data_IF_045931027606
#
_entry.id   IF_045931027606
#
_cell.length_a   1.000
_cell.length_b   1.000
_cell.length_c   1.000
_cell.angle_alpha   90.00
_cell.angle_beta   90.00
_cell.angle_gamma   90.00
#
_symmetry.space_group_name_H-M   'P 1'
#
loop_
_entity.id
_entity.type
_entity.pdbx_description
1 polymer ?
#
# COMPACT_ATOMS: atom_id res chain seq x y z
N UNK A 1 -6.53 17.58 3.14
CA UNK A 1 -5.79 16.70 1.81
C UNK A 1 -5.55 15.35 1.42
N UNK A 2 -6.13 14.81 0.70
CA UNK A 2 -6.29 13.39 0.41
C UNK A 2 -4.83 12.64 0.37
N UNK A 3 -4.35 11.59 0.25
CA UNK A 3 -2.96 11.00 -0.32
C UNK A 3 -2.82 9.44 0.41
N UNK A 4 -2.86 9.03 -0.52
CA UNK A 4 -2.67 7.46 -1.42
C UNK A 4 -1.24 6.96 -0.71
N UNK A 5 -1.12 6.22 0.25
CA UNK A 5 0.52 5.55 0.49
C UNK A 5 0.15 4.27 -0.53
N UNK A 6 1.21 4.03 -1.58
CA UNK A 6 0.92 2.49 -1.66
C UNK A 6 2.05 1.78 -1.10
N UNK A 7 1.85 0.35 -0.03
CA UNK A 7 2.87 -0.63 -0.24
C UNK A 7 3.64 -1.29 -0.92
N UNK A 8 5.09 -1.31 -1.29
CA UNK A 8 5.80 -1.46 -1.99
C UNK A 8 5.36 -3.50 -1.63
N UNK A 9 5.74 -4.10 -2.85
CA UNK A 9 6.07 -5.35 -2.28
C UNK A 9 7.29 -5.42 -1.75
N UNK A 10 7.50 -6.87 -1.29
CA UNK A 10 9.04 -7.48 -1.69
C UNK A 10 9.16 -8.98 -1.27
N UNK A 11 8.92 -9.41 -2.48
CA UNK A 11 8.42 -10.62 -1.97
C UNK A 11 9.29 -11.61 -1.27
N UNK A 12 10.56 -11.47 -1.10
CA UNK A 12 12.01 -11.87 -0.53
C UNK A 12 11.50 -11.82 1.27
N UNK A 13 11.44 -10.38 1.15
CA UNK A 13 11.22 -10.14 2.65
C UNK A 13 9.72 -10.59 3.36
N UNK A 14 8.84 -9.87 2.59
CA UNK A 14 7.73 -11.25 3.12
C UNK A 14 7.83 -12.50 3.36
N UNK A 15 8.51 -13.34 2.74
CA UNK A 15 8.92 -14.94 2.65
C UNK A 15 9.64 -14.94 3.85
N UNK A 16 10.24 -14.05 4.15
CA UNK A 16 11.26 -14.24 5.47
C UNK A 16 10.75 -13.67 6.94
N UNK A 17 9.48 -13.32 6.55
CA UNK A 17 8.77 -13.07 8.28
C UNK A 17 8.35 -14.18 8.78
N UNK A 18 8.95 -13.83 9.93
CA UNK A 18 8.23 -14.85 11.22
C UNK A 18 6.81 -14.56 11.85
N UNK A 19 6.08 -15.40 12.20
CA UNK A 19 4.85 -15.31 13.02
C UNK A 19 5.04 -14.06 13.90
N UNK A 20 5.62 -13.91 14.46
CA UNK A 20 5.96 -12.70 15.22
C UNK A 20 5.90 -11.24 14.67
N UNK A 21 6.66 -11.30 13.87
CA UNK A 21 7.00 -10.57 12.84
C UNK A 21 5.29 -10.26 12.05
N UNK A 22 4.70 -10.92 11.33
CA UNK A 22 3.39 -11.10 11.35
C UNK A 22 2.01 -10.52 12.15
N UNK A 23 2.48 -10.68 13.57
CA UNK A 23 1.54 -10.08 14.43
C UNK A 23 1.73 -9.21 15.21
N UNK A 24 3.42 -8.48 14.79
CA UNK A 24 3.69 -6.79 15.06
C UNK A 24 2.75 -6.46 13.42
N UNK A 25 3.17 -6.84 12.41
CA UNK A 25 2.24 -6.29 11.71
C UNK A 25 1.05 -6.17 11.71
N UNK A 26 0.11 -6.73 11.96
CA UNK A 26 -1.40 -6.81 12.26
C UNK A 26 -1.63 -5.92 13.57
N UNK A 27 -0.62 -6.04 14.34
CA UNK A 27 -0.83 -4.77 15.82
C UNK A 27 -0.65 -3.67 15.36
N UNK A 28 0.78 -3.17 14.87
CA UNK A 28 0.65 -1.69 14.00
C UNK A 28 -0.45 -1.41 13.26
N UNK A 29 -1.18 -2.11 12.35
CA UNK A 29 -2.06 -1.40 11.14
C UNK A 29 -3.24 -1.54 12.10
N UNK A 30 -3.51 -2.23 13.33
CA UNK A 30 -4.78 -2.13 13.89
C UNK A 30 -4.82 -1.06 15.24
N UNK A 31 -3.52 -0.82 15.77
CA UNK A 31 -3.35 0.56 16.52
C UNK A 31 -3.48 1.63 15.80
N UNK A 32 -2.57 1.57 14.42
CA UNK A 32 -2.43 2.94 13.79
C UNK A 32 -3.78 3.26 13.06
N UNK A 33 -4.82 2.43 12.48
CA UNK A 33 -6.47 2.65 12.19
C UNK A 33 -6.95 3.22 12.78
N UNK A 34 -6.74 2.84 14.62
CA UNK A 34 -7.97 3.19 15.55
C UNK A 34 -7.59 4.69 15.99
N UNK A 35 -6.01 4.81 15.68
CA UNK A 35 -5.63 6.54 15.93
C UNK A 35 -6.10 7.43 14.62
N UNK A 36 -6.12 7.15 13.57
CA UNK A 36 -6.65 7.68 12.58
C UNK A 36 -8.02 7.92 12.61
N UNK A 37 -8.68 7.06 12.64
CA UNK A 37 -10.49 7.06 12.71
C UNK A 37 -10.33 8.58 13.74
N UNK A 38 -9.56 8.41 14.79
CA UNK A 38 -9.92 9.34 16.43
C UNK A 38 -9.67 10.51 15.89
N UNK A 39 -8.55 10.99 15.08
CA UNK A 39 -7.89 12.12 14.75
C UNK A 39 -9.15 12.60 13.46
N UNK A 40 -9.66 11.63 12.34
CA UNK A 40 -10.43 11.82 11.33
C UNK A 40 -9.29 11.97 10.07
N UNK A 41 -8.47 11.41 9.97
CA UNK A 41 -7.48 11.34 8.69
C UNK A 41 -7.56 9.63 8.10
N UNK A 42 -8.26 9.20 8.83
CA UNK A 42 -8.48 7.49 8.22
C UNK A 42 -10.05 7.83 7.24
N UNK A 43 -9.32 7.08 5.81
CA UNK A 43 -10.66 7.02 4.65
C UNK A 43 -10.97 5.32 4.66
N UNK A 44 -9.53 5.05 4.23
CA UNK A 44 -9.65 3.66 3.86
C UNK A 44 -8.27 2.96 4.02
N UNK A 45 -8.26 1.97 3.88
CA UNK A 45 -7.08 0.83 3.37
C UNK A 45 -7.50 -0.33 3.18
N UNK A 46 -6.73 -1.41 2.71
CA UNK A 46 -6.90 -2.66 2.35
C UNK A 46 -5.30 -3.16 1.77
N UNK A 47 -4.85 -5.17 2.04
CA UNK A 47 -4.30 -5.84 2.11
C UNK A 47 -4.61 -6.27 0.17
N UNK A 48 -3.57 -5.98 -0.64
CA UNK A 48 -3.43 -6.60 -1.79
C UNK A 48 -3.17 -7.99 -2.16
N UNK A 49 -3.65 -8.77 -2.15
CA UNK A 49 -2.76 -10.16 -2.84
C UNK A 49 -1.57 -9.52 -3.08
N UNK A 50 -0.54 -10.35 -2.17
CA UNK A 50 0.85 -10.15 -2.61
C UNK A 50 1.85 -10.62 -3.43
N UNK A 51 0.75 -11.12 -4.13
CA UNK A 51 1.10 -12.24 -5.23
C UNK A 51 1.26 -11.59 -6.30
N UNK A 52 2.02 -11.66 -7.35
CA UNK A 52 1.40 -11.08 -8.76
C UNK A 52 0.10 -11.97 -9.17
N UNK A 53 0.31 -13.01 -8.92
CA UNK A 53 -0.95 -13.66 -9.50
C UNK A 53 -2.51 -13.20 -9.24
N UNK A 54 -2.86 -12.72 -10.54
CA UNK A 54 -4.27 -12.12 -10.06
C UNK A 54 -4.69 -11.11 -10.84
N UNK A 55 -3.20 -9.90 -10.88
CA UNK A 55 -3.66 -9.01 -11.05
C UNK A 55 -3.29 -8.83 -12.99
N UNK A 56 -4.08 -8.18 -13.88
CA UNK A 56 -4.42 -7.67 -14.59
C UNK A 56 -3.73 -6.27 -15.10
N UNK A 57 -3.39 -6.16 -16.09
CA UNK A 57 -3.09 -5.37 -17.06
C UNK A 57 -3.73 -4.61 -18.45
N UNK A 58 -4.80 -3.99 -18.57
CA UNK A 58 -5.54 -3.36 -19.28
C UNK A 58 -5.38 -2.17 -19.94
N UNK A 59 -5.25 -2.80 -21.40
CA UNK A 59 -4.85 -1.58 -22.22
C UNK A 59 -6.01 -1.84 -23.40
N UNK A 60 -6.24 -0.90 -24.03
CA UNK A 60 -6.95 -0.06 -25.03
C UNK A 60 -5.87 0.50 -26.16
N UNK A 61 -5.86 -0.21 -27.32
CA UNK A 61 -5.52 0.32 -28.68
C UNK A 61 -6.57 0.20 -29.31
N UNK A 62 -6.08 1.70 -30.15
CA UNK A 62 -7.30 1.80 -31.33
C UNK A 62 -8.91 1.35 -30.85
N UNK A 63 -9.38 1.40 -29.78
CA UNK A 63 -10.44 1.01 -29.27
C UNK A 63 -10.72 -0.42 -28.66
N UNK A 64 -9.72 -1.38 -29.11
CA UNK A 64 -9.51 -2.81 -28.52
C UNK A 64 -8.96 -3.15 -27.89
N UNK A 65 -10.23 -3.61 -26.65
CA UNK A 65 -9.30 -3.71 -25.66
C UNK A 65 -8.59 -5.16 -25.08
N UNK A 66 -7.33 -5.12 -24.74
CA UNK A 66 -6.73 -6.26 -23.83
C UNK A 66 -6.39 -6.51 -22.71
N UNK A 67 -6.47 -7.46 -22.08
CA UNK A 67 -6.31 -7.85 -20.46
C UNK A 67 -4.92 -8.84 -20.85
N UNK A 68 -3.79 -8.64 -20.25
CA UNK A 68 -2.57 -9.57 -20.24
C UNK A 68 -2.37 -9.43 -18.63
N UNK A 69 -1.44 -10.62 -18.21
CA UNK A 69 -1.23 -11.18 -16.88
C UNK A 69 0.03 -9.91 -16.59
N UNK A 70 -0.26 -9.57 -14.90
CA UNK A 70 0.92 -8.75 -14.25
C UNK A 70 0.12 -7.72 -13.25
N UNK A 71 1.39 -7.47 -12.51
CA UNK A 71 1.32 -6.02 -12.16
C UNK A 71 1.64 -5.00 -12.93
N UNK A 72 1.11 -3.68 -12.93
CA UNK A 72 1.79 -2.88 -13.55
C UNK A 72 3.08 -2.68 -13.78
N UNK A 73 3.95 -2.92 -13.16
CA UNK A 73 5.52 -3.23 -12.50
C UNK A 73 5.84 -4.71 -12.64
N UNK A 74 6.92 -4.71 -13.37
CA UNK A 74 7.38 -5.81 -13.30
C UNK A 74 8.59 -6.02 -11.86
N UNK A 75 8.64 -7.34 -11.31
CA UNK A 75 9.86 -7.92 -10.41
C UNK A 75 9.19 -7.57 -8.91
N UNK A 76 9.87 -6.71 -8.23
CA UNK A 76 9.67 -6.97 -6.80
C UNK A 76 9.25 -5.58 -6.70
N UNK A 77 8.81 -4.88 -7.42
CA UNK A 77 8.40 -3.49 -7.64
C UNK A 77 6.76 -3.48 -7.73
N UNK A 78 5.49 -4.49 -6.59
CA UNK A 78 4.28 -4.30 -7.35
C UNK A 78 3.50 -3.62 -5.74
N UNK A 79 2.36 -3.83 -5.70
CA UNK A 79 1.67 -3.11 -4.66
C UNK A 79 1.13 -4.38 -3.60
N UNK A 80 1.37 -4.03 -2.52
CA UNK A 80 0.80 -5.67 -1.37
C UNK A 80 -0.30 -4.69 -0.54
N UNK A 81 -0.50 -3.26 -0.70
CA UNK A 81 -1.13 -2.96 0.09
C UNK A 81 -1.70 -1.40 -0.19
N UNK A 82 -2.84 -0.62 0.50
CA UNK A 82 -2.90 1.00 0.33
C UNK A 82 -3.69 1.35 1.56
N UNK A 83 -2.84 2.71 1.71
CA UNK A 83 -3.67 3.46 2.59
C UNK A 83 -4.32 4.56 2.04
N UNK A 84 -5.96 5.23 1.92
CA UNK A 84 -6.45 6.69 1.67
C UNK A 84 -6.27 7.51 2.89
N UNK A 85 -5.65 8.25 2.97
CA UNK A 85 -5.90 9.01 4.25
C UNK A 85 -6.40 10.78 4.09
N UNK A 86 -6.63 11.41 4.90
CA UNK A 86 -6.95 12.68 5.18
C UNK A 86 -5.62 13.69 6.10
N UNK A 87 -4.91 14.36 5.52
CA UNK A 87 -4.00 14.47 6.33
C UNK A 87 -3.75 15.94 5.52
N UNK A 88 -3.56 16.94 6.60
CA UNK A 88 -2.89 18.33 6.83
C UNK A 88 -2.16 18.75 5.28
N UNK A 89 -1.07 17.78 5.52
CA UNK A 89 -0.11 17.92 4.12
C UNK A 89 0.80 16.66 4.18
N UNK A 90 1.45 16.64 2.94
CA UNK A 90 2.20 15.35 2.69
C UNK A 90 3.22 15.14 3.73
N UNK A 91 3.52 15.97 4.73
CA UNK A 91 4.92 15.54 5.64
C UNK A 91 4.29 14.83 6.99
N UNK A 92 2.71 15.12 7.07
CA UNK A 92 1.92 14.22 7.78
C UNK A 92 1.32 13.12 7.66
N UNK A 93 1.51 12.58 6.15
CA UNK A 93 1.56 11.50 5.49
C UNK A 93 2.47 10.81 5.07
N UNK A 94 3.32 11.59 5.12
CA UNK A 94 4.69 10.85 5.23
C UNK A 94 5.32 9.85 6.73
N UNK A 95 4.97 11.22 7.76
CA UNK A 95 5.18 10.53 9.10
C UNK A 95 4.39 9.03 9.61
N UNK A 96 2.95 9.14 8.86
CA UNK A 96 1.88 8.10 9.30
C UNK A 96 2.64 6.96 8.39
N UNK A 97 3.27 6.88 7.09
CA UNK A 97 4.05 5.90 6.38
C UNK A 97 5.01 5.28 6.95
N UNK A 98 5.61 6.07 7.69
CA UNK A 98 6.90 6.00 8.34
C UNK A 98 6.45 4.70 9.65
N UNK A 99 5.40 4.87 9.73
CA UNK A 99 5.04 4.37 11.09
C UNK A 99 4.22 2.65 10.84
N UNK A 100 4.19 2.61 9.58
CA UNK A 100 3.82 0.75 9.00
C UNK A 100 5.15 0.25 9.04
N UNK A 101 4.74 -1.11 9.82
CA UNK A 101 5.70 -1.84 9.66
C UNK A 101 6.44 -1.94 8.90
N UNK A 102 5.62 -2.39 7.51
CA UNK A 102 6.29 -2.97 6.21
C UNK A 102 7.61 -1.65 5.59
N UNK A 103 7.42 -0.56 5.87
CA UNK A 103 8.50 0.66 5.64
C UNK A 103 10.07 0.08 6.27
N UNK A 104 10.12 -1.01 7.09
CA UNK A 104 11.66 -1.30 7.28
C UNK A 104 12.27 -2.50 6.44
N UNK A 105 11.39 -3.07 5.40
CA UNK A 105 12.05 -3.67 4.18
C UNK A 105 11.31 -3.18 2.87
N UNK A 106 10.33 -2.64 2.75
CA UNK A 106 9.65 -2.11 1.55
C UNK A 106 9.17 -1.13 1.30
N UNK A 107 9.47 0.21 0.50
CA UNK A 107 9.16 1.22 0.20
C UNK A 107 7.70 1.56 0.24
N UNK A 108 7.31 2.73 0.43
CA UNK A 108 6.08 2.96 0.60
C UNK A 108 5.85 4.37 0.08
N UNK A 109 5.17 4.59 -1.32
CA UNK A 109 5.23 5.63 -1.78
C UNK A 109 4.03 6.50 -1.38
N UNK A 110 4.51 8.03 -1.12
CA UNK A 110 3.28 8.87 -0.46
C UNK A 110 3.15 9.59 -1.48
N UNK A 111 1.73 10.07 -2.49
CA UNK A 111 0.98 10.76 -3.29
C UNK A 111 0.23 10.89 -2.98
N UNK A 112 0.12 12.75 -3.32
CA UNK A 112 -1.12 13.32 -2.86
C UNK A 112 -2.55 12.91 -4.10
N UNK A 113 -3.44 12.64 -3.59
CA UNK A 113 -4.72 12.29 -4.54
C UNK A 113 -5.10 13.78 -5.13
N UNK A 114 -5.16 14.61 -6.78
CA UNK A 114 -4.77 15.87 -7.40
C UNK A 114 -6.45 16.18 -7.16
N UNK A 115 -7.54 16.10 -6.13
CA UNK A 115 -8.73 15.85 -6.35
C UNK A 115 -9.10 17.27 -5.96
#
# INVERSE_FOLDING_TARGET
MKFLLLIGGNRDAWAALTPEDWSDNERTHGELIAELRKTGEFLECDELNVTPQGARIVRTDRGIPSAVDGPLHDGDDFASGYYLLDCADIDRACAIAARLYESRFAPIEVRQVGG
#
